data_IF_066479289973
#
_entry.id   IF_066479289973
#
_cell.length_a   1.000
_cell.length_b   1.000
_cell.length_c   1.000
_cell.angle_alpha   90.00
_cell.angle_beta   90.00
_cell.angle_gamma   90.00
#
_symmetry.space_group_name_H-M   'P 1'
#
loop_
_entity.id
_entity.type
_entity.pdbx_description
1 polymer ?
#
# COMPACT_ATOMS: atom_id res chain seq x y z
N UNK A 1 2.24 -1.17 15.24
CA UNK A 1 1.24 -0.52 14.96
C UNK A 1 0.02 -0.10 15.84
N UNK A 2 -1.20 0.97 15.92
CA UNK A 2 -2.31 1.11 16.92
C UNK A 2 -2.63 -0.77 17.14
N UNK A 3 -3.15 -1.42 18.03
CA UNK A 3 -4.54 -2.60 17.93
C UNK A 3 -5.58 -2.16 18.74
N UNK A 4 -5.89 -1.17 17.85
CA UNK A 4 -7.67 -0.85 18.73
C UNK A 4 -8.38 -1.04 17.79
N UNK A 5 -9.16 -2.16 18.28
CA UNK A 5 -10.53 -2.67 18.03
C UNK A 5 -11.06 -1.81 16.62
N UNK A 6 -11.58 -0.48 17.08
CA UNK A 6 -12.44 0.25 16.32
C UNK A 6 -12.00 1.18 15.23
N UNK A 7 -10.22 0.83 15.53
CA UNK A 7 -9.44 1.52 14.16
C UNK A 7 -8.87 0.36 13.07
N UNK A 8 -9.58 -0.69 13.81
CA UNK A 8 -8.91 -1.91 12.63
C UNK A 8 -10.49 -2.48 11.84
N UNK A 9 -9.70 -2.29 10.67
CA UNK A 9 -10.73 -2.69 9.33
C UNK A 9 -10.59 -4.07 9.37
N UNK A 10 -12.00 -5.30 9.94
CA UNK A 10 -12.08 -6.65 10.08
C UNK A 10 -12.14 -6.79 8.93
N UNK A 11 -13.07 -6.36 7.86
CA UNK A 11 -13.28 -7.10 6.50
C UNK A 11 -11.73 -7.32 5.47
N UNK A 12 -11.88 -8.28 5.27
CA UNK A 12 -10.47 -8.75 4.46
C UNK A 12 -10.69 -7.84 2.83
N UNK A 13 -11.67 -7.89 2.16
CA UNK A 13 -11.76 -7.67 0.97
C UNK A 13 -12.22 -5.76 0.79
N UNK A 14 -11.94 -5.36 1.96
CA UNK A 14 -11.88 -3.99 2.05
C UNK A 14 -10.21 -4.02 2.01
N UNK A 15 -9.27 -4.49 3.18
CA UNK A 15 -8.24 -4.34 3.48
C UNK A 15 -7.54 -4.45 2.12
N UNK A 16 -8.20 -5.61 0.81
CA UNK A 16 -7.33 -6.39 -0.36
C UNK A 16 -7.68 -5.11 -0.71
N UNK A 17 -8.85 -4.43 -1.33
CA UNK A 17 -9.09 -3.62 -2.36
C UNK A 17 -8.50 -2.39 -1.79
N UNK A 18 -8.35 -1.26 -0.67
CA UNK A 18 -6.98 -0.52 -0.51
C UNK A 18 -5.64 -1.02 -0.97
N UNK A 19 -5.10 -2.08 -0.41
CA UNK A 19 -3.88 -2.38 -1.15
C UNK A 19 -3.70 -2.64 -2.31
N UNK A 20 -4.75 -2.43 -2.92
CA UNK A 20 -5.11 -2.48 -4.49
C UNK A 20 -4.55 -1.04 -4.98
N UNK A 21 -5.78 -0.46 -4.64
CA UNK A 21 -5.64 1.11 -5.02
C UNK A 21 -4.60 1.90 -4.71
N UNK A 22 -3.61 1.57 -3.35
CA UNK A 22 -2.49 2.15 -2.86
C UNK A 22 -1.49 0.91 -2.90
N UNK A 23 -0.83 0.21 -4.57
CA UNK A 23 -0.39 -0.73 -4.66
C UNK A 23 1.24 -0.08 -4.98
N UNK A 24 1.43 1.37 -5.26
CA UNK A 24 3.09 2.02 -4.81
C UNK A 24 3.34 1.75 -3.21
N UNK A 25 3.95 0.65 -2.66
CA UNK A 25 4.50 0.43 -1.28
C UNK A 25 5.70 0.74 -1.05
N UNK A 26 6.41 0.76 0.09
CA UNK A 26 6.91 0.44 0.63
C UNK A 26 7.89 -0.94 1.00
N UNK A 27 8.59 -1.12 0.57
CA UNK A 27 9.21 -2.48 0.99
C UNK A 27 10.26 -2.79 2.16
N UNK A 28 10.52 -2.97 2.90
CA UNK A 28 11.42 -3.03 4.09
C UNK A 28 11.85 -4.01 4.83
N UNK A 29 13.10 -4.30 4.80
CA UNK A 29 13.90 -5.46 5.41
C UNK A 29 15.27 -5.03 6.02
N UNK A 30 16.10 -5.89 6.39
CA UNK A 30 17.00 -6.21 7.42
C UNK A 30 18.26 -5.84 6.82
N UNK A 31 19.04 -4.69 6.90
CA UNK A 31 20.22 -4.35 6.48
C UNK A 31 21.33 -4.53 7.18
N UNK A 32 22.66 -4.01 7.32
CA UNK A 32 23.63 -4.70 8.10
C UNK A 32 23.31 -3.40 9.33
N UNK A 33 23.35 -2.42 9.12
CA UNK A 33 23.37 -1.72 10.17
C UNK A 33 22.21 -0.87 10.20
N UNK A 34 21.12 -0.38 9.25
CA UNK A 34 19.91 0.05 9.00
C UNK A 34 19.23 -0.47 8.26
N UNK A 35 18.07 -0.54 8.53
CA UNK A 35 17.04 -0.80 7.61
C UNK A 35 16.92 -0.36 5.81
N UNK A 36 16.94 -1.73 5.30
CA UNK A 36 16.82 -1.37 3.85
C UNK A 36 15.40 -0.65 3.46
N UNK A 37 15.10 0.33 2.23
CA UNK A 37 13.71 0.23 2.09
C UNK A 37 13.93 0.70 0.51
N UNK A 38 12.60 0.30 0.07
CA UNK A 38 12.40 0.62 -1.36
C UNK A 38 11.01 0.81 -1.61
N UNK A 39 10.81 1.77 -2.39
CA UNK A 39 9.47 2.15 -2.83
C UNK A 39 9.20 1.82 -4.27
N UNK A 40 8.04 0.56 -4.47
CA UNK A 40 7.96 -0.24 -5.52
C UNK A 40 6.34 -0.26 -6.00
N UNK A 41 6.28 -0.46 -7.14
CA UNK A 41 4.63 -0.77 -7.33
C UNK A 41 4.74 -2.14 -7.18
N UNK A 42 3.27 -2.68 -6.79
CA UNK A 42 3.08 -3.98 -6.67
C UNK A 42 1.97 -4.00 -7.35
N UNK A 43 1.97 -5.92 -7.72
CA UNK A 43 1.04 -6.94 -7.96
C UNK A 43 0.90 -7.60 -6.90
N UNK A 44 -1.10 -7.41 -6.37
CA UNK A 44 -1.50 -7.66 -5.26
C UNK A 44 -2.57 -9.29 -5.80
N UNK A 45 -2.07 -10.60 -5.39
CA UNK A 45 -2.80 -11.51 -6.05
C UNK A 45 -2.96 -12.50 -5.18
N UNK A 46 -4.12 -13.45 -5.17
CA UNK A 46 -5.17 -14.14 -4.28
C UNK A 46 -4.48 -15.39 -4.76
N UNK A 47 -4.26 -16.42 -4.41
CA UNK A 47 -4.31 -17.23 -4.69
C UNK A 47 -4.45 -18.48 -3.39
N UNK A 48 -5.51 -19.36 -3.75
CA UNK A 48 -6.52 -19.71 -2.67
C UNK A 48 -6.37 -19.11 -1.70
N UNK A 49 -6.16 -19.54 -0.30
CA UNK A 49 -6.17 -18.72 0.74
C UNK A 49 -4.94 -17.56 1.26
N UNK A 50 -3.83 -17.67 0.47
CA UNK A 50 -2.85 -16.91 0.20
C UNK A 50 -2.54 -15.49 -0.22
N UNK A 51 -2.29 -14.76 0.21
CA UNK A 51 -2.00 -13.12 -0.49
C UNK A 51 -0.25 -13.17 -1.15
N UNK A 52 -0.03 -13.15 -2.34
CA UNK A 52 1.46 -12.91 -2.74
C UNK A 52 1.61 -11.52 -3.47
N UNK A 53 2.32 -10.79 -2.97
CA UNK A 53 2.74 -9.69 -3.54
C UNK A 53 4.15 -10.05 -4.92
N UNK A 54 4.15 -9.43 -6.10
CA UNK A 54 4.91 -9.48 -7.09
C UNK A 54 5.56 -7.98 -7.79
N UNK A 55 6.75 -8.42 -7.73
CA UNK A 55 7.22 -7.49 -8.55
C UNK A 55 8.52 -6.88 -8.83
N UNK A 56 9.40 -6.06 -9.49
CA UNK A 56 10.60 -5.95 -9.50
C UNK A 56 11.29 -4.80 -8.55
N UNK A 57 12.91 -5.08 -8.77
CA UNK A 57 13.87 -4.16 -8.44
C UNK A 57 15.13 -4.63 -9.13
N UNK A 58 15.84 -3.24 -8.88
CA UNK A 58 17.51 -3.25 -9.35
C UNK A 58 18.17 -4.34 -8.80
N UNK A 59 18.89 -4.72 -9.56
CA UNK A 59 19.97 -5.96 -9.26
C UNK A 59 20.99 -4.97 -8.33
N UNK A 60 22.00 -5.62 -7.20
CA UNK A 60 23.40 -5.33 -6.93
C UNK A 60 22.78 -3.59 -5.88
N UNK A 61 21.82 -3.46 -5.59
CA UNK A 61 21.48 -2.58 -4.71
C UNK A 61 21.41 -3.27 -3.34
N UNK A 62 21.59 -2.10 -2.22
CA UNK A 62 21.82 -2.72 -0.41
C UNK A 62 20.27 -3.44 -0.38
N UNK A 63 19.34 -2.90 -0.60
CA UNK A 63 18.25 -3.79 -0.64
C UNK A 63 17.78 -5.30 -1.21
N UNK A 64 18.17 -5.24 -2.49
CA UNK A 64 18.25 -6.54 -3.09
C UNK A 64 19.52 -7.02 -2.08
N UNK A 65 20.59 -7.25 -1.74
CA UNK A 65 21.30 -7.79 -1.08
C UNK A 65 21.20 -7.93 0.53
N UNK A 66 20.33 -7.37 0.64
CA UNK A 66 19.94 -7.42 2.22
C UNK A 66 18.79 -8.58 1.88
N UNK A 67 17.64 -8.44 0.78
CA UNK A 67 16.53 -9.48 0.85
C UNK A 67 17.02 -10.74 0.46
N UNK A 68 18.37 -10.60 -0.15
CA UNK A 68 19.01 -12.30 -0.46
C UNK A 68 19.70 -13.00 0.89
N UNK A 69 19.89 -12.37 1.56
CA UNK A 69 20.40 -12.08 3.08
C UNK A 69 19.90 -13.17 3.84
N UNK A 70 18.44 -11.73 4.07
CA UNK A 70 17.40 -12.59 4.92
C UNK A 70 16.10 -11.77 4.40
N UNK A 71 15.11 -13.05 3.87
CA UNK A 71 13.64 -13.46 3.08
C UNK A 71 12.26 -12.63 4.00
N UNK A 72 12.34 -12.22 5.43
CA UNK A 72 12.28 -11.47 5.61
C UNK A 72 11.05 -10.04 5.77
N UNK A 73 10.24 -9.69 5.44
CA UNK A 73 10.10 -8.39 4.94
C UNK A 73 8.85 -7.54 5.56
N UNK A 74 8.45 -6.55 5.93
CA UNK A 74 7.74 -5.62 5.89
C UNK A 74 7.47 -4.60 4.61
N UNK A 75 5.79 -4.89 4.32
CA UNK A 75 5.44 -4.47 3.03
C UNK A 75 4.68 -3.27 3.46
N UNK A 76 4.07 -1.99 3.39
CA UNK A 76 3.61 -1.04 3.52
C UNK A 76 2.89 -0.27 2.79
N UNK A 77 1.98 -0.12 2.93
CA UNK A 77 0.89 0.63 2.13
C UNK A 77 0.02 1.70 2.49
N UNK A 78 0.56 3.18 1.97
CA UNK A 78 0.30 4.36 3.05
C UNK A 78 -0.76 4.70 2.15
N UNK A 79 -1.59 4.52 2.50
CA UNK A 79 -3.22 5.95 1.94
C UNK A 79 -2.82 7.12 2.57
N UNK A 80 -4.35 7.76 2.50
CA UNK A 80 -4.52 9.20 2.74
C UNK A 80 -4.70 9.65 4.47
N UNK A 81 -3.77 10.30 4.56
CA UNK A 81 -3.71 11.13 5.37
C UNK A 81 -4.31 12.96 5.76
N UNK A 82 -4.64 13.02 7.12
CA UNK A 82 -4.87 13.98 7.52
C UNK A 82 -4.78 14.59 9.05
N UNK A 83 -4.85 15.73 9.45
CA UNK A 83 -4.96 16.84 10.44
C UNK A 83 -6.01 17.18 10.43
N UNK A 84 -6.64 16.17 12.41
CA UNK A 84 -7.93 16.57 12.36
C UNK A 84 -7.83 17.90 13.70
N UNK A 85 -8.11 19.30 13.48
CA UNK A 85 -8.30 20.20 14.60
C UNK A 85 -9.31 19.88 15.68
N UNK A 86 -8.82 19.84 16.76
CA UNK A 86 -9.49 19.94 17.87
C UNK A 86 -10.49 20.70 18.13
N UNK A 87 -10.80 22.14 17.30
CA UNK A 87 -11.84 22.75 17.13
C UNK A 87 -12.90 22.61 16.14
N UNK A 88 -12.63 20.96 15.88
CA UNK A 88 -13.55 20.59 14.96
C UNK A 88 -14.53 19.86 15.84
N UNK A 89 -14.46 19.44 16.87
CA UNK A 89 -14.55 18.46 18.06
C UNK A 89 -16.39 19.34 18.62
N UNK A 90 -17.38 18.21 18.98
CA UNK A 90 -18.98 19.02 19.35
C UNK A 90 -18.56 19.32 21.04
N UNK A 91 -17.17 18.58 21.53
CA UNK A 91 -16.55 18.69 22.92
C UNK A 91 -15.72 19.23 23.36
N UNK A 92 -15.67 19.91 24.39
CA UNK A 92 -14.43 20.73 24.97
C UNK A 92 -13.60 19.60 25.87
N UNK A 93 -12.02 20.09 25.46
CA UNK A 93 -11.39 19.79 25.97
C UNK A 93 -10.85 18.82 25.44
N UNK A 94 -10.95 18.51 24.35
CA UNK A 94 -10.00 17.26 23.66
C UNK A 94 -9.30 17.56 22.40
N UNK A 95 -8.03 16.70 22.46
CA UNK A 95 -6.65 16.89 21.23
C UNK A 95 -6.83 16.94 20.23
N UNK A 96 -5.78 17.57 18.73
CA UNK A 96 -5.90 17.33 17.87
C UNK A 96 -5.00 16.00 17.65
N UNK A 97 -5.56 15.68 16.29
CA UNK A 97 -5.11 14.53 15.87
C UNK A 97 -4.88 13.95 14.17
N UNK A 98 -4.26 13.21 14.09
CA UNK A 98 -4.37 12.70 12.41
C UNK A 98 -5.00 11.29 12.15
N UNK A 99 -6.05 11.78 11.64
CA UNK A 99 -6.48 10.29 10.72
C UNK A 99 -5.72 9.78 9.37
N UNK A 100 -5.99 8.57 9.09
CA UNK A 100 -5.20 8.09 8.14
C UNK A 100 -5.59 6.75 8.12
N UNK A 101 -5.02 6.10 7.02
CA UNK A 101 -5.61 4.49 6.88
C UNK A 101 -3.87 4.27 5.93
N UNK A 102 -3.57 3.10 6.86
CA UNK A 102 -1.97 2.57 5.87
C UNK A 102 -2.63 1.01 6.79
N UNK A 103 -1.81 -0.11 5.88
CA UNK A 103 -1.54 -1.52 5.91
C UNK A 103 0.02 -2.03 5.73
N UNK A 104 0.11 -2.88 6.86
CA UNK A 104 1.28 -3.30 6.98
C UNK A 104 0.84 -4.60 7.16
N UNK A 105 1.86 -5.44 5.76
CA UNK A 105 1.90 -6.64 5.58
C UNK A 105 3.36 -7.40 5.83
N UNK A 106 3.30 -8.42 6.76
CA UNK A 106 5.16 -9.24 6.92
C UNK A 106 4.81 -10.49 6.27
N UNK A 107 6.08 -10.41 5.06
CA UNK A 107 6.27 -11.68 4.37
C UNK A 107 7.40 -12.16 4.29
N UNK A 108 7.74 -13.17 3.14
CA UNK A 108 8.99 -13.55 2.80
C UNK A 108 8.82 -13.57 1.56
N UNK A 109 10.35 -12.47 0.87
CA UNK A 109 10.41 -12.31 -0.15
C UNK A 109 11.49 -13.29 -0.77
N UNK A 110 11.33 -13.65 -2.17
CA UNK A 110 11.83 -14.60 -3.14
C UNK A 110 12.07 -14.48 -4.43
N UNK A 111 13.22 -13.91 -5.15
CA UNK A 111 13.55 -13.63 -6.05
C UNK A 111 13.38 -14.44 -7.58
N UNK A 112 12.94 -14.42 -8.49
CA UNK A 112 12.57 -15.15 -9.69
C UNK A 112 13.82 -15.56 -10.27
N UNK A 113 13.92 -16.50 -11.36
CA UNK A 113 14.60 -16.26 -12.63
C UNK A 113 14.28 -15.45 -13.13
N UNK A 114 14.60 -15.00 -14.63
CA UNK A 114 14.94 -14.40 -15.49
C UNK A 114 13.16 -14.42 -16.70
N UNK A 115 12.82 -15.64 -16.58
CA UNK A 115 10.98 -15.94 -16.89
C UNK A 115 10.06 -14.99 -16.07
N UNK A 116 10.23 -15.63 -14.61
CA UNK A 116 9.93 -14.88 -13.51
C UNK A 116 9.78 -13.16 -13.58
N UNK A 117 11.13 -12.85 -13.74
CA UNK A 117 11.06 -11.48 -13.52
C UNK A 117 10.50 -10.68 -15.19
N UNK A 118 10.92 -10.94 -16.13
CA UNK A 118 10.07 -10.70 -17.70
C UNK A 118 8.67 -10.74 -16.98
N UNK A 119 7.85 -12.02 -16.72
CA UNK A 119 6.58 -12.01 -16.44
C UNK A 119 6.02 -10.96 -15.19
N UNK A 120 6.79 -10.03 -14.39
CA UNK A 120 6.47 -9.46 -13.24
C UNK A 120 6.50 -7.82 -14.03
N UNK A 121 7.70 -7.57 -15.05
CA UNK A 121 7.86 -6.02 -15.73
C UNK A 121 6.72 -6.24 -16.61
N UNK A 122 6.36 -7.44 -17.00
CA UNK A 122 5.02 -7.17 -18.13
C UNK A 122 3.79 -7.18 -17.64
N UNK A 123 3.32 -7.88 -15.96
CA UNK A 123 2.55 -7.74 -15.65
C UNK A 123 2.37 -5.98 -15.26
N UNK A 124 3.21 -5.59 -14.10
CA UNK A 124 3.05 -4.01 -14.09
C UNK A 124 2.74 -3.15 -15.18
N UNK A 125 3.94 -3.23 -16.37
CA UNK A 125 3.47 -2.76 -17.66
C UNK A 125 1.76 -2.73 -17.85
N UNK A 126 1.30 -3.70 -18.23
CA UNK A 126 -0.40 -3.99 -18.42
C UNK A 126 -1.06 -3.27 -17.30
N UNK A 127 -0.88 -3.64 -16.56
CA UNK A 127 -1.57 -3.07 -15.33
C UNK A 127 -1.89 -1.55 -15.78
N UNK A 128 -0.56 -0.83 -15.59
CA UNK A 128 -0.88 1.12 -15.91
C UNK A 128 -0.82 1.25 -17.36
N UNK A 129 -0.34 0.37 -18.45
CA UNK A 129 -0.65 1.11 -19.69
C UNK A 129 -1.24 0.62 -20.63
N UNK A 130 -1.75 -0.22 -19.82
CA UNK A 130 -2.79 -1.41 -20.90
C UNK A 130 -2.49 -1.87 -22.21
N UNK A 131 -2.99 -2.60 -22.62
CA UNK A 131 -2.80 -3.84 -24.10
C UNK A 131 -2.68 -2.39 -25.19
N UNK A 132 -3.56 -1.33 -25.11
CA UNK A 132 -4.11 -0.62 -26.44
C UNK A 132 -2.92 0.62 -26.89
N UNK A 133 -2.22 1.26 -26.17
CA UNK A 133 -1.08 1.94 -26.76
C UNK A 133 0.19 1.67 -27.23
N UNK A 134 0.78 2.83 -28.07
CA UNK A 134 2.12 2.30 -28.26
C UNK A 134 3.21 2.00 -27.29
N UNK A 135 3.15 2.19 -25.79
CA UNK A 135 4.25 1.41 -25.18
C UNK A 135 3.63 0.70 -24.25
N UNK A 136 2.30 -0.30 -25.04
CA UNK A 136 1.94 -1.79 -24.62
C UNK A 136 3.05 -2.48 -24.50
N UNK A 137 3.26 -3.34 -23.23
CA UNK A 137 4.98 -4.16 -23.21
C UNK A 137 4.43 -5.00 -24.34
N UNK A 138 3.58 -5.68 -24.88
CA UNK A 138 3.81 -6.81 -26.44
C UNK A 138 4.39 -6.02 -27.47
N UNK A 139 4.06 -4.53 -27.74
CA UNK A 139 4.63 -4.14 -28.51
C UNK A 139 6.09 -3.71 -28.63
N UNK A 140 6.74 -3.84 -27.36
CA UNK A 140 8.64 -3.62 -27.16
C UNK A 140 8.88 -4.12 -27.90
N UNK A 141 10.06 -3.77 -28.42
CA UNK A 141 11.20 -4.71 -29.24
C UNK A 141 11.59 -5.86 -27.72
N UNK A 142 11.46 -7.12 -28.45
CA UNK A 142 12.22 -8.44 -27.24
C UNK A 142 13.73 -8.09 -26.91
N UNK A 143 14.47 -7.29 -28.08
CA UNK A 143 16.25 -7.13 -27.48
C UNK A 143 15.98 -6.02 -26.39
N UNK A 144 15.54 -4.94 -26.61
CA UNK A 144 15.50 -3.54 -25.63
C UNK A 144 14.07 -4.21 -24.31
N UNK A 145 13.68 -5.09 -24.09
CA UNK A 145 12.88 -5.99 -22.44
C UNK A 145 13.71 -6.78 -22.34
N UNK A 146 14.87 -7.26 -22.85
CA UNK A 146 15.69 -8.38 -22.30
C UNK A 146 16.98 -7.64 -22.00
N UNK A 147 16.86 -6.42 -22.32
CA UNK A 147 18.32 -5.35 -21.99
C UNK A 147 17.97 -4.87 -20.66
N UNK A 148 17.13 -4.51 -20.28
CA UNK A 148 15.83 -4.38 -19.27
C UNK A 148 16.04 -5.38 -18.22
N UNK A 149 15.61 -6.42 -18.76
CA UNK A 149 15.34 -7.72 -17.84
C UNK A 149 16.70 -8.25 -16.91
N UNK A 150 17.82 -8.13 -17.58
CA UNK A 150 19.17 -8.49 -17.21
C UNK A 150 19.44 -7.29 -16.04
N UNK A 151 19.13 -5.93 -16.03
CA UNK A 151 19.12 -5.42 -14.65
C UNK A 151 18.60 -5.15 -13.55
N UNK A 152 17.72 -6.18 -13.63
CA UNK A 152 16.64 -5.97 -12.35
C UNK A 152 16.21 -7.31 -12.18
N UNK A 153 15.70 -7.95 -11.09
CA UNK A 153 15.23 -9.06 -10.46
C UNK A 153 14.01 -9.04 -10.71
N UNK A 154 12.85 -9.88 -10.44
CA UNK A 154 11.38 -10.15 -10.05
C UNK A 154 11.35 -10.70 -8.72
N UNK A 155 10.34 -10.22 -8.10
CA UNK A 155 10.51 -10.72 -6.94
C UNK A 155 8.83 -11.67 -6.82
N UNK A 156 8.64 -12.51 -5.65
CA UNK A 156 7.61 -12.74 -4.81
C UNK A 156 7.55 -12.61 -3.29
N UNK A 157 6.66 -12.09 -2.73
CA UNK A 157 6.61 -11.63 -1.52
C UNK A 157 5.29 -12.79 -0.93
N UNK A 158 5.39 -13.68 -0.33
CA UNK A 158 4.38 -14.78 0.32
C UNK A 158 3.85 -14.17 1.82
N UNK A 159 2.68 -13.74 1.53
CA UNK A 159 1.98 -12.76 2.89
C UNK A 159 2.02 -13.77 3.73
N UNK A 160 2.24 -13.62 5.13
CA UNK A 160 2.31 -14.20 6.81
C UNK A 160 1.63 -13.96 7.50
N UNK A 161 1.11 -12.20 7.55
CA UNK A 161 0.40 -11.49 8.26
C UNK A 161 -0.05 -9.96 7.97
N UNK A 162 -1.36 -9.53 7.99
CA UNK A 162 -1.50 -8.16 7.94
C UNK A 162 -1.89 -7.90 8.91
N UNK A 163 -1.75 -6.45 9.12
CA UNK A 163 -2.21 -5.57 10.45
C UNK A 163 -2.57 -4.70 9.70
N UNK A 164 -3.81 -3.73 10.28
CA UNK A 164 -3.93 -2.34 9.37
C UNK A 164 -4.37 -1.45 10.19
N UNK A 165 -4.40 -0.33 9.98
CA UNK A 165 -5.34 0.84 10.92
C UNK A 165 -6.08 1.84 9.64
N UNK A 166 -7.46 1.66 10.06
CA UNK A 166 -8.16 2.87 8.84
C UNK A 166 -8.72 3.87 10.41
N UNK A 167 -7.97 4.65 10.99
CA UNK A 167 -8.22 5.95 11.64
C UNK A 167 -9.11 6.85 11.36
N UNK A 168 -10.18 6.72 11.39
CA UNK A 168 -11.26 7.78 10.84
C UNK A 168 -12.17 8.63 12.07
N UNK A 169 -11.69 8.78 13.14
CA UNK A 169 -12.32 9.41 14.32
C UNK A 169 -14.08 8.18 14.29
N UNK A 170 -13.86 7.16 14.61
CA UNK A 170 -14.93 6.17 15.07
C UNK A 170 -14.84 6.62 16.24
N UNK A 171 -14.12 6.50 17.02
CA UNK A 171 -13.96 6.64 18.75
C UNK A 171 -15.45 8.05 19.10
N UNK A 172 -15.67 8.50 18.16
CA UNK A 172 -16.12 9.88 18.55
C UNK A 172 -17.84 9.91 17.72
N UNK A 173 -19.09 10.76 18.33
CA UNK A 173 -20.15 10.67 18.35
C UNK A 173 -20.18 11.36 16.89
N UNK A 174 -21.12 10.92 15.86
CA UNK A 174 -21.91 11.08 14.77
C UNK A 174 -21.69 12.75 14.39
N UNK A 175 -22.43 13.23 15.23
CA UNK A 175 -22.03 15.11 15.37
C UNK A 175 -20.77 15.47 15.06
N UNK A 176 -19.99 14.86 16.03
CA UNK A 176 -18.05 15.15 15.71
C UNK A 176 -17.63 14.61 14.16
N UNK A 177 -18.32 13.16 13.88
CA UNK A 177 -17.89 12.81 12.64
C UNK A 177 -18.34 13.29 11.44
N UNK A 178 -19.54 13.90 11.44
CA UNK A 178 -19.71 15.13 10.74
C UNK A 178 -19.57 16.34 10.50
N UNK A 179 -18.80 17.08 11.85
CA UNK A 179 -18.30 18.06 11.16
C UNK A 179 -16.97 17.98 11.09
N UNK A 180 -16.48 17.23 11.94
CA UNK A 180 -14.98 16.38 10.66
C UNK A 180 -14.69 16.58 9.70
N UNK A 181 -15.84 15.38 9.26
CA UNK A 181 -15.62 15.57 7.85
C UNK A 181 -16.30 16.36 6.39
N UNK A 182 -16.99 17.56 7.24
CA UNK A 182 -17.37 18.99 6.82
C UNK A 182 -16.55 19.91 6.45
N UNK A 183 -15.29 20.06 7.49
CA UNK A 183 -14.49 20.49 7.87
C UNK A 183 -13.15 20.13 6.77
N UNK A 184 -13.01 18.58 6.51
CA UNK A 184 -12.12 17.88 5.99
C UNK A 184 -12.38 18.58 4.54
N UNK A 185 -13.54 18.28 4.10
CA UNK A 185 -14.26 18.37 2.48
C UNK A 185 -13.59 20.02 2.46
N UNK A 186 -13.85 20.91 3.35
CA UNK A 186 -13.63 22.47 2.94
C UNK A 186 -11.88 22.81 2.80
N UNK A 187 -11.58 21.94 3.36
CA UNK A 187 -9.88 22.16 3.46
C UNK A 187 -9.32 21.76 1.59
N UNK A 188 -10.07 20.74 0.97
CA UNK A 188 -9.67 21.19 -0.31
C UNK A 188 -8.56 20.38 -0.68
N UNK A 189 -7.70 19.55 0.30
CA UNK A 189 -6.56 18.70 -0.64
C UNK A 189 -7.38 17.30 -0.69
N UNK A 190 -6.46 16.85 -1.51
CA UNK A 190 -6.72 15.72 -2.14
C UNK A 190 -6.97 14.41 -0.86
N UNK A 191 -5.68 14.17 -0.28
CA UNK A 191 -6.09 13.70 1.30
C UNK A 191 -7.06 13.99 2.71
N UNK A 192 -7.32 14.90 2.26
CA UNK A 192 -8.63 15.33 3.57
C UNK A 192 -10.04 14.69 2.52
N UNK A 193 -10.29 15.48 1.65
CA UNK A 193 -11.56 14.60 0.84
C UNK A 193 -10.67 13.27 0.70
N UNK A 194 -10.08 12.46 0.69
CA UNK A 194 -10.21 10.74 0.63
C UNK A 194 -11.15 10.52 2.32
N UNK A 195 -9.93 11.20 3.23
CA UNK A 195 -10.37 11.02 4.05
C UNK A 195 -12.00 11.11 4.46
N UNK A 196 -12.01 12.18 4.14
CA UNK A 196 -13.72 12.64 4.54
C UNK A 196 -15.01 11.79 3.76
N UNK A 197 -14.19 11.51 2.30
CA UNK A 197 -15.27 9.87 1.90
C UNK A 197 -14.91 9.12 2.51
N UNK A 198 -14.09 8.71 3.05
CA UNK A 198 -14.09 6.86 3.76
C UNK A 198 -14.98 7.38 4.92
N UNK A 199 -15.26 8.67 5.84
CA UNK A 199 -15.61 8.76 7.02
C UNK A 199 -16.78 8.74 7.08
N UNK A 200 -17.71 9.20 5.33
CA UNK A 200 -18.95 9.20 5.69
C UNK A 200 -19.46 7.99 4.62
N UNK A 201 -18.45 7.46 4.07
CA UNK A 201 -19.44 5.35 3.85
C UNK A 201 -19.19 4.94 4.93
N UNK A 202 -18.50 5.23 6.19
CA UNK A 202 -18.74 3.95 7.45
C UNK A 202 -19.42 4.75 8.09
N UNK A 203 -20.09 5.95 7.74
CA UNK A 203 -21.26 6.52 9.07
C UNK A 203 -22.51 6.39 7.78
N UNK A 204 -22.74 6.04 6.92
CA UNK A 204 -24.07 5.71 6.43
C UNK A 204 -24.26 3.90 6.15
N UNK A 205 -23.27 3.09 6.43
CA UNK A 205 -23.35 1.57 6.96
C UNK A 205 -23.18 0.98 8.49
N UNK A 206 -23.56 2.02 9.17
CA UNK A 206 -23.88 2.21 10.56
C UNK A 206 -25.46 2.35 11.15
#
# INVERSE_FOLDING_TARGET
MYKLPYFTEEDQEKVIAFMKENSFAVVTGFGEEYPVASHLPLNIEIRGEKIFFTGHLMKNTDHHKAFEKNENVLVVFNGPHTYVSASWYTKPDVASTWNYITVHAKGKIRFTDEAGTYNAVRSITNKYEGTGTAASFDKLPKEYVMKLVNAIVGFEIEVMSIDNVFKLSQNHNEETRVSISSHLMKRGDGHSEAIAEEMRKRMDNE
#
